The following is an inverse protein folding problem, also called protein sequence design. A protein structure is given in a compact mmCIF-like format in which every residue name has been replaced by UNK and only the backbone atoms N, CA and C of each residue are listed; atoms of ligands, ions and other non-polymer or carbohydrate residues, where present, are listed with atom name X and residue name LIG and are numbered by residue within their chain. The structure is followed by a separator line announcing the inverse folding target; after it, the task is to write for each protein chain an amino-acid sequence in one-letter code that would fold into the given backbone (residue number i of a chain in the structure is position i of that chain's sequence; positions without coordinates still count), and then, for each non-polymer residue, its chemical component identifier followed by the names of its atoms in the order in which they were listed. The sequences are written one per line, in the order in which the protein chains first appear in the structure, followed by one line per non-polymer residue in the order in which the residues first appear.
data_IF_182463926071
#
_entry.id   IF_182463926071
#
_cell.length_a   1.000
_cell.length_b   1.000
_cell.length_c   1.000
_cell.angle_alpha   90.00
_cell.angle_beta   90.00
_cell.angle_gamma   90.00
#
_symmetry.space_group_name_H-M   'P 1'
#
loop_
_entity.id
_entity.type
_entity.pdbx_description
1 polymer ?
#
# COMPACT_ATOMS: atom_id res chain seq x y z
N UNK A 1 -0.97 19.59 14.54
CA UNK A 1 0.21 19.42 13.29
C UNK A 1 -0.11 17.53 13.28
N UNK A 2 -0.26 16.94 12.45
CA UNK A 2 -0.08 15.25 13.31
C UNK A 2 1.43 15.14 12.02
N UNK A 3 2.43 14.85 12.47
CA UNK A 3 3.74 14.56 12.14
C UNK A 3 3.40 13.46 10.77
N UNK A 4 3.58 13.74 9.60
CA UNK A 4 3.83 12.47 8.36
C UNK A 4 4.57 11.40 8.82
N UNK A 5 3.99 9.84 8.52
CA UNK A 5 4.23 8.79 8.60
C UNK A 5 5.01 8.44 7.81
N UNK A 6 6.23 7.78 8.32
CA UNK A 6 7.15 7.64 7.27
C UNK A 6 6.92 5.90 7.39
N UNK A 7 6.52 6.36 6.07
CA UNK A 7 5.56 4.41 6.03
C UNK A 7 7.03 3.61 5.09
N UNK A 8 7.89 4.02 4.75
CA UNK A 8 9.17 3.18 4.31
C UNK A 8 9.79 2.59 6.05
N UNK A 9 9.57 3.18 6.86
CA UNK A 9 10.35 2.40 7.45
C UNK A 9 10.91 1.15 8.36
N UNK A 10 9.84 0.52 7.73
CA UNK A 10 9.80 -1.11 8.25
C UNK A 10 8.15 -1.36 7.48
N UNK A 11 8.64 -1.43 6.49
CA UNK A 11 8.03 -2.64 5.27
C UNK A 11 8.33 -4.11 5.67
N UNK A 12 6.56 -4.62 5.62
CA UNK A 12 6.97 -6.07 6.75
C UNK A 12 5.93 -7.24 5.45
N UNK A 13 5.43 -6.74 4.52
CA UNK A 13 5.19 -7.28 3.05
C UNK A 13 5.20 -6.30 2.59
N UNK A 14 5.56 -7.21 1.01
CA UNK A 14 5.55 -6.10 -0.49
C UNK A 14 4.85 -7.00 -1.84
N UNK A 15 3.66 -6.59 -2.13
CA UNK A 15 3.10 -7.25 -3.13
C UNK A 15 3.74 -7.09 -4.81
N UNK A 16 3.66 -8.17 -5.16
CA UNK A 16 4.58 -7.93 -6.58
C UNK A 16 2.83 -7.32 -7.17
N UNK A 17 2.23 -6.63 -7.95
CA UNK A 17 1.26 -6.26 -8.51
C UNK A 17 1.69 -6.56 -10.23
N UNK A 18 0.87 -7.33 -10.98
CA UNK A 18 1.75 -7.62 -12.36
C UNK A 18 1.67 -6.08 -13.26
N UNK A 19 1.26 -5.20 -13.07
CA UNK A 19 1.13 -3.95 -14.08
C UNK A 19 0.90 -2.27 -12.85
N UNK A 20 1.39 -2.30 -12.12
CA UNK A 20 1.83 -0.96 -11.84
C UNK A 20 1.17 -0.35 -10.78
N UNK A 21 0.36 -0.61 -9.47
CA UNK A 21 1.17 -0.13 -8.63
C UNK A 21 1.76 -0.88 -7.48
N UNK A 22 3.07 -0.28 -6.48
CA UNK A 22 3.54 -1.07 -5.94
C UNK A 22 3.03 -0.67 -4.62
N UNK A 23 2.40 -2.32 -3.87
CA UNK A 23 1.79 -2.27 -3.06
C UNK A 23 2.55 -2.93 -1.82
N UNK A 24 2.34 -2.55 -0.30
CA UNK A 24 2.97 -3.30 0.66
C UNK A 24 2.58 -2.48 2.07
N UNK A 25 2.95 -3.44 2.41
CA UNK A 25 2.22 -3.35 3.98
C UNK A 25 3.15 -2.58 5.28
N UNK A 26 3.30 -1.53 5.82
CA UNK A 26 3.89 -1.25 6.71
C UNK A 26 3.58 -1.40 8.08
N UNK A 27 4.21 -1.40 8.91
CA UNK A 27 4.25 -1.48 10.38
C UNK A 27 5.08 -0.61 11.54
N UNK A 28 4.31 0.60 12.17
CA UNK A 28 4.91 2.17 12.44
C UNK A 28 4.49 1.64 14.06
N UNK A 29 4.75 1.71 14.67
CA UNK A 29 4.15 1.94 16.10
C UNK A 29 2.87 1.13 16.26
N UNK A 30 3.74 -0.55 16.24
CA UNK A 30 2.46 -1.47 16.04
C UNK A 30 0.76 -1.01 15.25
N UNK A 31 1.05 -0.31 14.70
CA UNK A 31 -0.26 -0.09 13.43
C UNK A 31 0.60 -0.13 11.92
N UNK A 32 -0.39 -1.24 11.51
CA UNK A 32 0.00 -1.94 10.14
C UNK A 32 -1.03 -0.97 9.45
N UNK A 33 -0.15 -0.38 7.96
CA UNK A 33 -0.34 0.57 7.05
C UNK A 33 -0.29 0.40 5.56
N UNK A 34 -1.44 -0.10 4.88
CA UNK A 34 -1.20 -0.62 3.82
C UNK A 34 -1.22 0.71 2.88
N UNK A 35 0.00 0.79 1.85
CA UNK A 35 0.52 1.38 0.63
C UNK A 35 0.49 1.19 -0.24
N UNK A 36 -0.11 2.41 -0.98
CA UNK A 36 -0.32 1.76 -2.26
C UNK A 36 -0.21 3.23 -2.88
N UNK A 37 1.17 2.88 -4.13
CA UNK A 37 1.53 4.07 -5.03
C UNK A 37 0.06 4.00 -6.40
N UNK A 38 0.01 5.81 -6.35
CA UNK A 38 -1.04 5.96 -7.24
C UNK A 38 -0.76 7.28 -8.18
N UNK A 39 0.64 7.92 -7.66
CA UNK A 39 1.05 8.98 -9.10
C UNK A 39 2.68 8.83 -8.98
N UNK A 40 3.19 9.03 -9.69
CA UNK A 40 5.00 8.87 -10.23
C UNK A 40 5.18 10.27 -10.84
N UNK A 41 6.14 10.90 -10.89
CA UNK A 41 6.09 12.18 -11.69
C UNK A 41 7.62 12.41 -11.24
N UNK A 42 8.21 11.87 -11.85
CA UNK A 42 10.10 12.51 -11.55
C UNK A 42 10.51 11.78 -10.20
N UNK A 43 10.80 12.61 -9.18
CA UNK A 43 10.95 12.47 -8.13
C UNK A 43 10.22 12.75 -6.92
N UNK A 44 8.53 13.06 -7.76
CA UNK A 44 7.61 13.32 -6.70
C UNK A 44 6.70 11.77 -7.05
N UNK A 45 6.10 11.23 -5.71
CA UNK A 45 5.29 10.65 -5.80
C UNK A 45 4.21 10.51 -4.45
N UNK A 46 3.40 9.90 -5.04
CA UNK A 46 1.85 10.16 -4.07
C UNK A 46 1.61 8.91 -4.06
N UNK A 47 1.31 8.47 -2.48
CA UNK A 47 1.29 7.41 -1.42
C UNK A 47 -0.15 7.14 -1.21
N UNK A 48 -1.39 6.16 -1.50
CA UNK A 48 -2.50 6.38 -0.43
C UNK A 48 -2.10 5.14 0.44
N UNK A 49 -2.62 5.58 1.56
CA UNK A 49 -1.93 5.34 2.57
C UNK A 49 -3.39 4.52 4.37
N UNK A 50 -3.69 3.46 4.24
CA UNK A 50 -5.02 3.39 5.37
C UNK A 50 -4.45 2.32 6.18
N UNK A 51 -4.65 2.57 7.70
CA UNK A 51 -4.09 2.21 8.94
C UNK A 51 -5.63 0.67 8.80
N UNK A 52 -5.06 -0.26 9.13
CA UNK A 52 -5.29 -1.70 9.03
C UNK A 52 -5.10 -2.59 10.18
N UNK A 53 -6.63 -3.23 10.59
CA UNK A 53 -6.42 -4.04 12.29
C UNK A 53 -5.83 -5.40 11.05
N UNK A 54 -5.48 -5.98 13.00
CA UNK A 54 -4.54 -7.18 12.71
C UNK A 54 -5.33 -8.06 11.95
N UNK A 55 -6.90 -8.21 12.33
CA UNK A 55 -7.85 -9.00 11.72
C UNK A 55 -7.86 -8.76 10.19
N UNK A 56 -7.68 -7.64 9.57
CA UNK A 56 -7.55 -7.05 8.19
C UNK A 56 -6.70 -7.95 7.77
N UNK A 57 -5.93 -7.54 8.47
CA UNK A 57 -4.10 -8.02 7.66
C UNK A 57 -4.25 -9.54 7.50
N UNK A 58 -4.74 -10.19 8.90
CA UNK A 58 -4.52 -11.82 8.48
C UNK A 58 -5.63 -11.79 7.25
N UNK A 59 -7.12 -11.32 7.13
CA UNK A 59 -8.07 -11.68 6.19
C UNK A 59 -7.16 -11.17 4.40
N UNK A 60 -6.34 -10.45 4.43
CA UNK A 60 -5.88 -9.87 3.27
C UNK A 60 -5.06 -11.10 3.15
N UNK A 61 -4.09 -11.04 3.93
CA UNK A 61 -3.33 -12.19 3.82
C UNK A 61 -3.73 -14.13 3.82
N UNK A 62 -4.95 -14.48 4.27
CA UNK A 62 -5.75 -15.91 4.12
C UNK A 62 -6.62 -15.48 2.39
N UNK A 63 -6.87 -14.20 1.88
CA UNK A 63 -7.43 -13.95 0.49
C UNK A 63 -8.72 -13.72 0.88
N UNK A 64 -9.05 -13.83 2.22
CA UNK A 64 -10.49 -13.90 2.15
C UNK A 64 -11.41 -12.00 2.12
N UNK A 65 -10.41 -10.83 2.33
CA UNK A 65 -10.51 -9.65 1.27
C UNK A 65 -9.91 -9.30 0.33
N UNK A 66 -9.72 -8.55 -0.75
CA UNK A 66 -9.23 -7.55 -1.56
C UNK A 66 -8.58 -6.18 -1.25
N UNK A 67 -7.56 -5.99 -1.91
CA UNK A 67 -6.64 -4.75 -1.23
C UNK A 67 -7.95 -3.56 -1.06
N UNK A 68 -8.52 -3.93 -2.42
CA UNK A 68 -9.82 -2.56 -2.60
C UNK A 68 -10.63 -2.40 -0.77
N UNK A 69 -11.10 -3.77 -0.52
CA UNK A 69 -11.55 -3.94 0.53
C UNK A 69 -10.95 -3.00 1.76
N UNK A 70 -9.51 -3.46 2.02
CA UNK A 70 -8.82 -2.78 3.07
C UNK A 70 -8.70 -1.43 2.88
N UNK A 71 -8.40 -0.97 1.87
CA UNK A 71 -8.51 0.69 1.91
C UNK A 71 -9.97 1.08 2.43
N UNK A 72 -11.15 0.69 1.72
CA UNK A 72 -12.94 0.97 2.50
C UNK A 72 -12.68 0.73 3.64
N UNK A 73 -12.03 -0.40 4.47
CA UNK A 73 -12.38 -0.56 5.78
C UNK A 73 -10.97 -0.49 6.45
N UNK A 74 -10.78 0.94 6.13
CA UNK A 74 -9.34 1.29 7.26
C UNK A 74 -10.00 1.46 8.56
N UNK A 75 -9.26 0.75 10.11
CA UNK A 75 -9.51 0.47 11.00
C UNK A 75 -9.72 1.97 11.50
N UNK A 76 -8.84 3.26 11.30
CA UNK A 76 -9.38 4.62 11.38
C UNK A 76 -10.71 5.34 10.75
N UNK A 77 -11.17 4.80 10.15
CA UNK A 77 -12.39 4.94 9.25
C UNK A 77 -11.59 6.31 7.98
N UNK A 78 -10.39 7.04 8.36
CA UNK A 78 -9.26 7.62 7.21
C UNK A 78 -9.18 6.73 6.16
N UNK A 79 -7.86 7.38 5.62
CA UNK A 79 -7.43 7.14 4.49
C UNK A 79 -6.51 8.63 3.94
N UNK A 80 -4.68 8.28 4.12
CA UNK A 80 -3.99 9.56 3.73
C UNK A 80 -3.41 9.61 2.51
N UNK A 81 -3.44 10.67 1.53
CA UNK A 81 -2.64 10.79 0.68
C UNK A 81 -1.46 11.36 1.16
N UNK A 82 -0.35 10.86 0.94
CA UNK A 82 1.62 11.50 1.25
C UNK A 82 1.93 11.72 -0.10
N UNK A 83 2.46 13.33 -0.01
CA UNK A 83 3.20 13.13 -1.06
C UNK A 83 4.25 13.03 -0.42
N UNK A 84 5.71 12.45 -0.95
CA UNK A 84 7.29 12.01 -1.21
C UNK A 84 7.52 12.71 -2.24
N UNK A 85 8.75 13.89 -1.67
CA UNK A 85 9.80 14.27 -2.45
C UNK A 85 11.29 13.95 -1.89
N UNK A 86 12.12 13.39 -3.02
CA UNK A 86 13.02 12.99 -1.81
C UNK A 86 12.96 12.09 -0.71
N UNK A 87 13.36 12.54 0.62
CA UNK A 87 13.10 11.87 1.39
C UNK A 87 12.18 12.75 2.76
N UNK A 88 11.27 13.37 1.89
CA UNK A 88 10.45 14.32 2.63
C UNK A 88 9.10 13.83 2.29
N UNK A 89 7.91 13.18 3.20
CA UNK A 89 7.28 12.74 3.54
C UNK A 89 6.38 13.59 4.33
N UNK A 90 4.92 14.04 3.57
CA UNK A 90 4.21 15.12 4.09
C UNK A 90 2.78 14.54 3.50
N UNK A 91 1.65 14.66 4.56
CA UNK A 91 0.30 14.26 4.02
C UNK A 91 -0.16 15.24 3.17
N UNK A 92 -0.55 15.31 2.05
CA UNK A 92 -1.37 15.99 1.09
C UNK A 92 -2.58 16.17 1.26
N UNK A 93 -3.58 14.94 1.38
CA UNK A 93 -4.71 15.16 1.76
C UNK A 93 -5.40 13.98 2.66
N UNK A 94 -6.30 13.93 3.82
CA UNK A 94 -7.15 13.16 4.48
C UNK A 94 -8.27 12.78 3.33
N UNK A 95 -9.10 11.57 3.42
CA UNK A 95 -10.16 11.61 3.03
C UNK A 95 -11.32 10.24 3.87
N UNK A 96 -12.23 10.47 3.87
CA UNK A 96 -12.62 9.05 4.86
C UNK A 96 -12.64 8.59 3.22
N UNK A 97 -12.91 6.72 4.20
CA UNK A 97 -11.99 5.48 3.40
C UNK A 97 -13.33 4.84 2.80
N UNK A 98 -14.50 4.90 3.61
CA UNK A 98 -15.78 5.18 2.15
C UNK A 98 -15.89 5.84 1.51
N UNK A 99 -15.81 7.10 1.04
CA UNK A 99 -15.75 8.00 0.32
C UNK A 99 -14.27 8.13 -1.05
N UNK A 100 -14.04 7.57 -0.81
CA UNK A 100 -12.78 7.64 -1.57
C UNK A 100 -12.91 6.92 -2.96
N UNK A 101 -12.59 8.03 -4.15
CA UNK A 101 -12.87 7.19 -5.14
C UNK A 101 -12.35 6.16 -5.60
N UNK A 102 -12.98 5.11 -6.40
CA UNK A 102 -12.22 4.26 -6.92
C UNK A 102 -10.69 4.32 -8.06
N UNK A 103 -10.82 4.85 -8.21
CA UNK A 103 -10.02 5.82 -9.37
C UNK A 103 -8.03 5.80 -8.73
N UNK A 104 -8.31 5.94 -7.34
CA UNK A 104 -6.90 5.97 -6.34
C UNK A 104 -6.84 4.43 -5.80
N UNK A 105 -7.89 3.59 -5.70
CA UNK A 105 -7.88 2.11 -5.85
C UNK A 105 -7.22 1.26 -6.34
N UNK A 106 -6.56 0.02 -6.09
CA UNK A 106 -6.40 -1.47 -6.49
C UNK A 106 -8.24 -1.79 -7.26
N UNK A 107 -7.50 -2.48 -8.10
CA UNK A 107 -8.88 -3.19 -8.69
C UNK A 107 -9.59 -3.95 -7.83
N UNK A 108 -10.92 -4.17 -7.84
CA UNK A 108 -11.61 -5.02 -6.89
C UNK A 108 -11.46 -6.70 -7.70
N UNK A 109 -11.18 -7.61 -6.53
CA UNK A 109 -11.39 -8.96 -7.02
C UNK A 109 -9.70 -8.83 -7.19
N UNK A 110 -8.53 -8.29 -6.66
CA UNK A 110 -7.16 -8.64 -5.96
C UNK A 110 -6.66 -8.86 -5.11
N UNK A 111 -6.64 -10.38 -5.30
CA UNK A 111 -6.03 -11.18 -3.79
C UNK A 111 -4.53 -11.12 -3.69
N UNK A 112 -4.08 -11.18 -2.36
CA UNK A 112 -2.51 -11.19 -1.78
C UNK A 112 -2.30 -12.48 -3.02
N UNK A 113 -2.86 -13.69 -2.24
CA UNK A 113 -2.54 -14.71 -3.12
C UNK A 113 -2.33 -14.66 -4.41
N UNK A 114 -3.33 -13.93 -5.19
CA UNK A 114 -3.05 -13.82 -6.76
C UNK A 114 -1.19 -13.14 -7.21
N UNK A 115 -0.88 -12.56 -5.80
CA UNK A 115 0.21 -11.52 -6.22
C UNK A 115 1.56 -12.47 -6.02
N UNK A 116 1.91 -13.67 -6.39
CA UNK A 116 2.23 -14.87 -5.47
C UNK A 116 3.71 -14.36 -6.54
N UNK A 117 5.02 -14.20 -5.66
CA UNK A 117 5.94 -13.96 -5.98
C UNK A 117 6.67 -15.43 -7.02
N UNK A 118 7.14 -14.89 -8.13
CA UNK A 118 7.83 -15.45 -9.07
C UNK A 118 9.18 -15.18 -8.00
N UNK A 119 9.35 -15.25 -7.10
CA UNK A 119 10.88 -15.22 -7.01
C UNK A 119 11.24 -16.89 -6.59
N UNK A 120 11.09 -17.44 -8.16
CA UNK A 120 12.14 -18.46 -8.60
C UNK A 120 13.23 -17.80 -8.93
N UNK A 121 14.45 -18.19 -8.14
CA UNK A 121 15.88 -18.07 -7.95
C UNK A 121 16.08 -19.07 -9.38
N UNK A 122 16.03 -18.26 -10.75
CA UNK A 122 16.35 -18.82 -11.80
C UNK A 122 17.65 -17.74 -12.24
N UNK A 123 18.88 -18.08 -12.91
CA UNK A 123 19.94 -17.48 -13.19
C UNK A 123 19.69 -16.14 -14.16
N UNK A 124 19.82 -15.17 -13.49
CA UNK A 124 20.26 -14.11 -14.23
C UNK A 124 20.53 -14.33 -15.58
N UNK A 125 20.60 -14.37 -16.79
CA UNK A 125 21.19 -14.39 -17.88
C UNK A 125 22.35 -13.09 -17.54
N UNK A 126 23.68 -13.24 -17.33
CA UNK A 126 24.72 -12.04 -17.43
C UNK A 126 24.55 -11.57 -18.38
N UNK A 127 24.46 -10.47 -18.49
CA UNK A 127 24.82 -9.81 -19.63
C UNK A 127 26.21 -9.55 -20.01
N UNK A 128 26.48 -9.85 -21.49
CA UNK A 128 27.74 -10.01 -22.06
C UNK A 128 27.42 -8.85 -22.86
#
# INVERSE_FOLDING_TARGET
MNKPIDIFKNIIDIFSYYDRPVLFISEIDFIKYICVLVKEENTDEEWLVSDISEQTYEQLKTAEIDFYTCFKKSASGKTKLLSVVGENITCSNEFKSLELSDNFLPSRGIYSKKCSNTCNSGPYPEIR
#
